data_IF_074615439026
#
_entry.id   IF_074615439026
#
_cell.length_a   1.000
_cell.length_b   1.000
_cell.length_c   1.000
_cell.angle_alpha   90.00
_cell.angle_beta   90.00
_cell.angle_gamma   90.00
#
_symmetry.space_group_name_H-M   'P 1'
#
loop_
_entity.id
_entity.type
_entity.pdbx_description
1 polymer ?
#
# COMPACT_ATOMS: atom_id res chain seq x y z
N UNK A 1 5.01 -8.64 24.65
CA UNK A 1 4.67 -8.66 23.05
C UNK A 1 3.90 -6.93 22.94
N UNK A 2 5.25 -6.44 22.59
CA UNK A 2 5.68 -5.09 22.28
C UNK A 2 6.52 -4.66 21.46
N UNK A 3 7.26 -5.82 20.80
CA UNK A 3 8.23 -5.15 19.63
C UNK A 3 7.22 -5.38 18.11
N UNK A 4 6.29 -5.46 17.88
CA UNK A 4 5.80 -5.27 16.76
C UNK A 4 5.61 -4.18 16.29
N UNK A 5 5.39 -3.22 16.82
CA UNK A 5 4.63 -1.93 16.57
C UNK A 5 6.01 -0.55 16.56
N UNK A 6 7.12 -0.99 17.04
CA UNK A 6 8.20 -0.09 17.24
C UNK A 6 8.56 -0.49 15.92
N UNK A 7 8.84 -1.95 15.41
CA UNK A 7 9.94 -2.41 14.06
C UNK A 7 8.71 -1.93 12.79
N UNK A 8 7.14 -1.48 12.81
CA UNK A 8 6.40 -1.88 11.76
C UNK A 8 6.89 -0.25 11.39
N UNK A 9 7.04 0.58 11.99
CA UNK A 9 7.22 2.17 11.81
C UNK A 9 8.78 2.51 11.52
N UNK A 10 9.60 1.18 11.69
CA UNK A 10 10.48 1.40 12.00
C UNK A 10 11.15 0.80 9.75
N UNK A 11 9.89 -0.24 9.83
CA UNK A 11 9.89 -1.16 8.20
C UNK A 11 9.23 0.18 7.39
N UNK A 12 8.01 0.75 7.60
CA UNK A 12 7.41 1.65 6.62
C UNK A 12 8.56 3.09 6.56
N UNK A 13 9.53 3.16 7.41
CA UNK A 13 10.00 4.21 6.94
C UNK A 13 11.83 4.14 6.42
N UNK A 14 11.75 2.67 6.28
CA UNK A 14 12.93 1.98 5.20
C UNK A 14 12.41 1.41 3.74
N UNK A 15 11.13 1.88 3.94
CA UNK A 15 10.44 1.45 2.69
C UNK A 15 10.38 3.11 1.96
N UNK A 16 10.18 4.10 2.80
CA UNK A 16 10.07 5.55 2.43
C UNK A 16 11.52 5.97 1.53
N UNK A 17 12.17 5.61 2.13
CA UNK A 17 13.66 5.88 2.04
C UNK A 17 13.83 4.84 0.32
N UNK A 18 13.36 3.56 0.41
CA UNK A 18 13.71 2.55 -0.54
C UNK A 18 12.90 3.35 -1.85
N UNK A 19 11.98 3.89 -1.61
CA UNK A 19 11.37 4.63 -2.60
C UNK A 19 11.86 5.80 -3.30
N UNK A 20 11.86 6.89 -2.74
CA UNK A 20 12.75 7.84 -3.24
C UNK A 20 14.10 7.08 -3.79
N UNK A 21 14.86 6.36 -3.31
CA UNK A 21 15.88 6.12 -3.93
C UNK A 21 15.73 5.96 -5.27
N UNK A 22 14.41 4.68 -5.39
CA UNK A 22 14.15 4.06 -6.87
C UNK A 22 13.22 5.56 -7.70
N UNK A 23 12.66 6.16 -7.25
CA UNK A 23 12.17 7.49 -8.11
C UNK A 23 13.45 8.37 -8.81
N UNK A 24 14.33 8.57 -7.31
CA UNK A 24 15.78 8.92 -8.52
C UNK A 24 16.62 8.25 -9.81
N UNK A 25 16.49 6.97 -9.52
CA UNK A 25 16.81 6.32 -10.34
C UNK A 25 16.02 5.83 -11.90
N UNK A 26 15.05 5.65 -11.69
CA UNK A 26 13.73 5.95 -12.46
C UNK A 26 13.71 6.97 -13.34
N UNK A 27 14.14 8.05 -12.84
CA UNK A 27 13.96 9.16 -13.78
C UNK A 27 15.30 10.14 -14.09
N UNK A 28 16.42 8.71 -13.50
CA UNK A 28 17.47 9.49 -14.72
C UNK A 28 17.37 9.06 -16.04
N UNK A 29 18.18 9.46 -16.48
CA UNK A 29 18.01 9.76 -18.14
C UNK A 29 19.04 8.70 -18.96
N UNK A 30 20.03 8.26 -17.82
CA UNK A 30 20.65 7.27 -17.96
C UNK A 30 20.78 5.86 -17.75
N UNK A 31 19.50 5.62 -17.00
CA UNK A 31 18.82 4.13 -16.85
C UNK A 31 18.78 3.57 -17.97
N UNK A 32 19.14 2.14 -18.22
CA UNK A 32 18.84 1.54 -19.20
C UNK A 32 17.45 1.24 -19.52
N UNK A 33 16.86 1.06 -20.62
CA UNK A 33 15.25 0.17 -21.00
C UNK A 33 14.92 -0.77 -19.88
N UNK A 34 15.51 -1.88 -20.05
CA UNK A 34 15.78 -3.01 -19.20
C UNK A 34 15.54 -2.50 -17.51
N UNK A 35 16.66 -2.24 -16.83
CA UNK A 35 16.89 -1.49 -15.75
C UNK A 35 15.14 -0.50 -15.38
N UNK A 36 14.29 0.25 -16.24
CA UNK A 36 13.46 0.72 -15.89
C UNK A 36 12.82 0.56 -16.16
N UNK A 37 12.27 -0.91 -16.58
CA UNK A 37 11.06 -1.41 -16.17
C UNK A 37 11.36 -2.22 -14.85
N UNK A 38 12.32 -2.80 -14.26
CA UNK A 38 12.55 -3.55 -13.19
C UNK A 38 12.22 -2.27 -12.26
N UNK A 39 13.02 -1.15 -12.00
CA UNK A 39 12.61 -0.45 -11.03
C UNK A 39 11.44 0.61 -11.25
N UNK A 40 10.43 0.68 -12.21
CA UNK A 40 8.86 1.11 -12.32
C UNK A 40 8.07 0.02 -12.12
N UNK A 41 8.90 -1.41 -11.96
CA UNK A 41 7.71 -2.22 -11.19
C UNK A 41 7.86 -2.48 -9.76
N UNK A 42 9.48 -2.23 -9.18
CA UNK A 42 9.88 -1.97 -7.67
C UNK A 42 9.39 -1.13 -7.07
N UNK A 43 9.75 0.37 -7.84
CA UNK A 43 8.95 1.51 -7.36
C UNK A 43 7.48 1.33 -7.04
N UNK A 44 6.36 0.71 -7.89
CA UNK A 44 5.11 0.39 -8.17
C UNK A 44 4.52 -0.45 -6.50
N UNK A 45 5.60 -1.87 -6.32
CA UNK A 45 5.16 -2.60 -5.22
C UNK A 45 5.61 -2.19 -4.08
N UNK A 46 6.45 -1.12 -3.80
CA UNK A 46 7.16 -0.57 -2.95
C UNK A 46 6.38 0.58 -2.45
N UNK A 47 5.42 1.30 -3.30
CA UNK A 47 4.49 2.12 -3.18
C UNK A 47 3.29 1.47 -2.30
N UNK A 48 2.79 0.31 -3.16
CA UNK A 48 1.65 -0.50 -2.24
C UNK A 48 1.84 -1.33 -1.03
N UNK A 49 2.91 -1.30 -0.89
CA UNK A 49 3.37 -1.64 0.68
C UNK A 49 3.22 -0.73 2.08
N UNK A 50 4.03 0.45 1.24
CA UNK A 50 3.81 1.39 1.90
C UNK A 50 2.11 1.76 2.18
N UNK A 51 1.39 2.32 1.40
CA UNK A 51 -0.01 2.20 1.46
C UNK A 51 -0.65 0.91 2.23
N UNK A 52 -0.64 -0.22 2.39
CA UNK A 52 -1.07 -1.25 3.20
C UNK A 52 -0.65 -1.30 4.67
N UNK A 53 0.21 -0.62 4.87
CA UNK A 53 1.11 -0.53 5.94
C UNK A 53 0.46 0.76 6.99
N UNK A 54 0.38 1.56 5.90
CA UNK A 54 -0.17 3.23 6.51
C UNK A 54 -1.36 2.75 6.32
N UNK A 55 -2.49 2.01 6.11
CA UNK A 55 -3.72 1.83 6.39
C UNK A 55 -3.76 0.97 7.41
N UNK A 56 -3.14 -0.38 7.73
CA UNK A 56 -3.15 -0.83 8.46
C UNK A 56 -2.82 -0.37 10.31
N UNK A 57 -1.70 0.80 9.86
CA UNK A 57 -1.34 1.57 10.60
C UNK A 57 -2.59 2.98 11.27
N UNK A 58 -3.81 3.21 10.07
CA UNK A 58 -4.84 4.27 10.39
C UNK A 58 -6.24 3.22 11.08
N UNK A 59 -6.33 2.44 10.33
CA UNK A 59 -7.31 1.22 11.15
C UNK A 59 -7.84 0.66 13.09
N UNK A 60 -8.07 1.41 13.50
CA UNK A 60 -9.00 0.94 14.38
C UNK A 60 -10.35 1.18 14.17
N UNK A 61 -10.88 0.53 13.82
CA UNK A 61 -12.87 -0.10 13.99
C UNK A 61 -13.83 0.94 13.48
N UNK A 62 -14.01 0.82 12.14
CA UNK A 62 -15.05 1.19 11.64
C UNK A 62 -16.38 0.62 10.66
N UNK A 63 -16.15 -1.07 11.01
CA UNK A 63 -16.47 -2.29 10.05
C UNK A 63 -17.94 -2.76 10.72
N UNK A 64 -18.36 -1.93 11.53
CA UNK A 64 -19.74 -1.91 12.43
C UNK A 64 -21.33 -1.05 11.44
N UNK A 65 -21.89 -1.72 10.71
CA UNK A 65 -23.09 -1.89 10.82
C UNK A 65 -23.29 -2.10 8.84
N UNK A 66 -24.30 -3.05 9.17
CA UNK A 66 -25.45 -2.60 7.76
C UNK A 66 -25.50 -3.52 6.46
N UNK A 67 -25.22 -4.91 6.48
CA UNK A 67 -26.10 -5.90 5.57
C UNK A 67 -27.00 -5.96 6.11
N UNK A 68 -28.37 -5.29 5.91
CA UNK A 68 -29.49 -5.51 5.73
C UNK A 68 -29.34 -6.09 4.88
N UNK A 69 -29.43 -7.04 4.11
CA UNK A 69 -29.84 -8.15 3.11
C UNK A 69 -31.61 -7.39 2.96
N UNK A 70 -31.69 -6.11 2.16
CA UNK A 70 -33.06 -5.71 1.68
C UNK A 70 -33.62 -7.36 1.63
N UNK A 71 -35.18 -7.64 1.97
CA UNK A 71 -35.66 -8.20 1.68
C UNK A 71 -36.37 -8.24 0.49
N UNK A 72 -36.54 -9.27 -0.41
CA UNK A 72 -35.95 -9.47 -1.90
C UNK A 72 -37.88 -9.24 -1.98
N UNK A 73 -38.47 -7.92 -1.97
CA UNK A 73 -39.94 -7.73 -2.68
C UNK A 73 -40.44 -8.53 -3.70
N UNK A 74 -41.15 -9.31 -4.15
CA UNK A 74 -41.49 -9.99 -5.61
C UNK A 74 -42.96 -9.30 -5.91
N UNK A 75 -42.84 -8.19 -5.09
CA UNK A 75 -44.35 -7.51 -6.01
C UNK A 75 -44.36 -6.55 -7.08
N UNK A 76 -43.10 -6.43 -7.43
CA UNK A 76 -42.99 -5.46 -8.63
C UNK A 76 -41.93 -6.30 -9.63
N UNK A 77 -42.81 -7.28 -9.86
CA UNK A 77 -42.03 -7.94 -10.88
C UNK A 77 -43.50 -7.96 -12.48
#
# INVERSE_FOLDING_TARGET
MADSEAAEGSYVELLKRMKHRLELAVFDEKTSPRDLAALTKRLSDVAKEINQLEDAEKEPLDDLDGSADGEFDAENI
#
